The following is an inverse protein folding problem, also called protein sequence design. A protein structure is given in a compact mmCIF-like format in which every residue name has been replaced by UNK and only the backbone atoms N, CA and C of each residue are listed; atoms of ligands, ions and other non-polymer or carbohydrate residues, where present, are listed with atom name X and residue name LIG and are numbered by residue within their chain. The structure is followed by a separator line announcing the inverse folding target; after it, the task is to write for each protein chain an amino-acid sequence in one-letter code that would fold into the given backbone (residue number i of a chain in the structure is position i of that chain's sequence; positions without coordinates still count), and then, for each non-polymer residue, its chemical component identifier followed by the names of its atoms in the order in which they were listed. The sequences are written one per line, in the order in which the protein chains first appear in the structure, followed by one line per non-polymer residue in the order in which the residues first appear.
data_IF_259751420785
#
_entry.id   IF_259751420785
#
_cell.length_a   1.000
_cell.length_b   1.000
_cell.length_c   1.000
_cell.angle_alpha   90.00
_cell.angle_beta   90.00
_cell.angle_gamma   90.00
#
_symmetry.space_group_name_H-M   'P 1'
#
loop_
_entity.id
_entity.type
_entity.pdbx_description
1 polymer ?
#
# COMPACT_ATOMS: atom_id res chain seq x y z
N UNK A 1 -8.55 -17.19 -8.72
CA UNK A 1 -8.66 -18.21 -9.29
C UNK A 1 -7.64 -18.98 -8.91
N UNK A 2 -8.09 -20.37 -9.25
CA UNK A 2 -7.59 -21.93 -9.04
C UNK A 2 -6.48 -21.67 -10.09
N UNK A 3 -5.36 -22.39 -10.29
CA UNK A 3 -4.12 -22.29 -11.01
C UNK A 3 -3.36 -23.49 -11.54
N UNK A 4 -2.99 -23.55 -12.81
CA UNK A 4 -2.48 -24.67 -13.92
C UNK A 4 -1.10 -24.65 -13.69
N UNK A 5 -1.03 -25.86 -13.60
CA UNK A 5 0.96 -26.74 -12.60
C UNK A 5 1.88 -26.22 -14.05
N UNK A 6 1.68 -26.03 -15.17
CA UNK A 6 2.85 -26.23 -15.93
C UNK A 6 3.34 -24.69 -16.99
N UNK A 7 3.47 -23.69 -16.36
CA UNK A 7 3.98 -22.04 -16.48
C UNK A 7 5.18 -22.42 -15.66
N UNK A 8 6.39 -22.74 -15.83
CA UNK A 8 7.46 -22.16 -15.20
C UNK A 8 8.02 -21.15 -15.84
N UNK A 9 8.80 -19.83 -14.98
CA UNK A 9 9.43 -18.91 -14.83
C UNK A 9 10.71 -19.72 -14.28
N UNK A 10 11.84 -18.75 -15.10
CA UNK A 10 13.08 -19.25 -14.56
C UNK A 10 13.04 -17.85 -13.64
N UNK A 11 13.16 -18.60 -12.21
CA UNK A 11 13.77 -17.70 -11.21
C UNK A 11 14.01 -16.48 -10.63
N UNK A 12 13.16 -15.26 -10.59
CA UNK A 12 13.91 -14.10 -10.84
C UNK A 12 15.27 -14.20 -9.56
N UNK A 13 16.41 -13.81 -10.08
CA UNK A 13 17.02 -13.47 -9.29
C UNK A 13 17.50 -12.40 -8.02
N UNK A 14 17.94 -12.56 -6.90
CA UNK A 14 17.48 -11.92 -6.06
C UNK A 14 18.81 -10.67 -6.18
N UNK A 15 17.72 -9.42 -6.57
CA UNK A 15 18.38 -7.90 -6.83
C UNK A 15 18.74 -7.36 -5.38
N UNK A 16 19.12 -5.85 -5.21
CA UNK A 16 19.71 -5.22 -4.27
C UNK A 16 19.53 -3.68 -5.11
N UNK A 17 18.34 -3.04 -4.50
CA UNK A 17 17.53 -1.49 -4.73
C UNK A 17 18.11 -0.73 -3.93
N UNK A 18 18.47 -1.16 -2.65
CA UNK A 18 19.31 0.03 -1.83
C UNK A 18 20.45 0.64 -2.35
N UNK A 19 20.79 2.59 -1.66
CA UNK A 19 21.96 3.30 -2.43
C UNK A 19 23.44 2.40 -2.00
N UNK A 20 24.27 2.23 -2.40
CA UNK A 20 25.58 1.60 -2.51
C UNK A 20 25.98 0.05 -2.40
N UNK A 21 26.88 -0.23 -2.01
CA UNK A 21 27.05 -1.22 -2.12
C UNK A 21 26.31 -2.27 -1.79
N UNK A 22 25.74 -3.73 -2.16
CA UNK A 22 25.05 -4.65 -1.50
C UNK A 22 25.06 -5.18 -0.39
N UNK A 23 24.21 -5.11 0.11
CA UNK A 23 24.82 -5.61 2.14
C UNK A 23 22.74 -6.87 2.31
N UNK A 24 23.34 -7.32 3.27
CA UNK A 24 22.79 -8.50 3.92
C UNK A 24 21.68 -7.65 4.81
N UNK A 25 20.31 -8.04 4.37
CA UNK A 25 18.86 -7.23 4.94
C UNK A 25 18.92 -7.17 6.20
N UNK A 26 18.94 -6.36 6.88
CA UNK A 26 18.21 -6.81 8.49
C UNK A 26 17.06 -7.43 8.32
N UNK A 27 16.70 -8.31 9.29
CA UNK A 27 15.53 -9.15 9.08
C UNK A 27 14.34 -8.97 10.28
N UNK A 28 15.17 -8.06 10.85
CA UNK A 28 13.76 -7.25 12.16
C UNK A 28 12.56 -6.67 11.49
N UNK A 29 11.27 -7.06 12.16
CA UNK A 29 10.40 -6.26 11.87
C UNK A 29 10.01 -4.82 13.01
N UNK A 30 10.01 -3.80 12.58
CA UNK A 30 10.22 -2.59 13.28
C UNK A 30 8.63 -2.38 13.41
N UNK A 31 7.96 -1.74 14.10
CA UNK A 31 7.12 -0.76 14.33
C UNK A 31 7.19 0.82 14.01
N UNK A 32 6.20 0.81 12.96
CA UNK A 32 6.40 2.22 12.38
C UNK A 32 4.68 3.17 12.37
N UNK A 33 5.22 4.35 13.07
CA UNK A 33 4.10 5.45 13.37
C UNK A 33 3.97 6.23 12.17
N UNK A 34 3.27 6.48 11.75
CA UNK A 34 3.10 7.89 10.82
C UNK A 34 3.46 9.34 11.64
N UNK A 35 4.38 10.18 11.38
CA UNK A 35 4.46 11.08 11.77
C UNK A 35 4.67 12.39 10.94
N UNK A 36 3.65 13.56 10.88
CA UNK A 36 3.65 14.70 9.89
C UNK A 36 4.33 15.78 10.78
N UNK A 37 5.40 16.08 11.08
CA UNK A 37 6.06 17.48 11.64
C UNK A 37 5.40 18.91 11.38
N UNK A 38 5.02 19.42 12.54
CA UNK A 38 4.25 20.90 12.21
C UNK A 38 5.32 21.78 11.49
N UNK A 39 6.16 22.05 11.18
CA UNK A 39 7.03 22.77 10.14
C UNK A 39 6.63 21.95 8.44
N UNK A 40 6.66 20.87 8.54
CA UNK A 40 6.30 20.67 7.07
C UNK A 40 4.79 20.70 6.76
N UNK A 41 3.50 20.17 7.59
CA UNK A 41 2.41 20.81 7.56
C UNK A 41 2.17 22.55 7.31
N UNK A 42 2.83 23.10 8.02
CA UNK A 42 3.09 24.95 8.03
C UNK A 42 3.64 24.83 6.94
N UNK A 43 4.66 24.44 6.47
CA UNK A 43 5.24 24.50 5.03
C UNK A 43 4.96 24.76 3.90
N UNK A 44 3.80 22.91 3.85
CA UNK A 44 2.91 23.28 2.75
C UNK A 44 1.72 24.27 2.68
N UNK A 45 1.23 24.21 4.00
CA UNK A 45 0.35 25.56 4.27
C UNK A 45 0.61 26.96 3.43
N UNK A 46 2.11 27.49 3.68
CA UNK A 46 2.49 28.24 2.71
C UNK A 46 2.56 28.83 1.40
N UNK A 47 3.16 27.33 1.46
CA UNK A 47 3.18 26.29 -0.55
C UNK A 47 2.07 27.12 -1.37
N UNK A 48 0.58 26.70 -0.35
CA UNK A 48 -0.68 26.47 -0.83
C UNK A 48 -1.04 27.97 -0.87
N UNK A 49 -0.67 28.98 -0.38
CA UNK A 49 -1.86 30.29 0.02
C UNK A 49 -0.84 31.25 -0.85
N UNK A 50 0.77 31.14 -1.04
CA UNK A 50 1.55 32.26 -2.09
C UNK A 50 1.71 31.48 -3.38
N UNK A 51 1.21 30.53 -3.99
CA UNK A 51 0.99 30.18 -5.21
C UNK A 51 -0.14 30.35 -6.09
N UNK A 52 0.46 31.32 -7.00
CA UNK A 52 -0.63 32.11 -7.85
C UNK A 52 -1.07 31.72 -9.04
N UNK A 53 -2.76 30.96 -8.89
CA UNK A 53 -2.77 30.24 -10.11
C UNK A 53 -3.24 31.64 -11.03
N UNK A 54 -2.91 30.75 -12.48
CA UNK A 54 -2.67 30.93 -13.49
C UNK A 54 -4.61 31.10 -14.18
N UNK A 55 -4.47 32.54 -14.48
CA UNK A 55 -6.02 33.23 -14.80
C UNK A 55 -6.87 32.27 -15.75
N UNK A 56 -8.14 31.73 -15.41
CA UNK A 56 -8.76 30.94 -16.84
C UNK A 56 -8.84 31.58 -17.99
N UNK A 57 -8.81 31.26 -19.30
CA UNK A 57 -9.25 31.92 -20.32
C UNK A 57 -10.64 31.99 -20.04
N UNK A 58 -10.56 33.63 -21.44
CA UNK A 58 -12.42 33.82 -21.22
C UNK A 58 -12.96 33.02 -22.05
N UNK A 59 -14.42 32.81 -21.84
CA UNK A 59 -15.43 32.13 -22.10
C UNK A 59 -14.84 30.34 -22.49
N UNK A 60 -14.27 29.85 -21.82
CA UNK A 60 -13.55 28.69 -21.74
C UNK A 60 -14.13 28.04 -20.32
N UNK A 61 -15.53 27.33 -20.68
CA UNK A 61 -15.85 26.61 -19.18
C UNK A 61 -15.26 25.61 -18.95
N UNK A 62 -13.82 24.92 -19.63
CA UNK A 62 -13.51 23.59 -18.66
C UNK A 62 -12.08 24.53 -18.28
N UNK A 63 -11.57 25.83 -18.85
CA UNK A 63 -11.14 26.50 -18.17
C UNK A 63 -11.32 27.19 -16.90
N UNK A 64 -12.16 27.85 -16.72
CA UNK A 64 -12.60 28.18 -15.41
C UNK A 64 -13.17 27.32 -14.58
N UNK A 65 -13.42 25.83 -14.53
CA UNK A 65 -13.83 24.98 -14.15
C UNK A 65 -12.68 24.02 -13.53
N UNK A 66 -11.38 24.21 -14.35
CA UNK A 66 -10.13 23.76 -13.32
C UNK A 66 -9.26 25.14 -12.45
N UNK A 67 -9.54 26.40 -13.08
CA UNK A 67 -9.20 27.23 -11.79
C UNK A 67 -9.92 27.58 -10.73
N UNK A 68 -11.01 26.95 -10.86
CA UNK A 68 -12.53 26.61 -9.82
C UNK A 68 -11.99 25.88 -8.89
N UNK A 69 -11.41 24.38 -9.26
CA UNK A 69 -11.28 23.40 -8.70
C UNK A 69 -9.78 23.76 -7.80
N UNK A 70 -9.36 23.84 -8.79
CA UNK A 70 -7.48 24.27 -7.90
C UNK A 70 -7.87 25.26 -6.86
N UNK A 71 -8.53 26.50 -7.12
CA UNK A 71 -8.63 27.36 -6.09
C UNK A 71 -9.17 26.68 -4.96
N UNK A 72 -10.74 25.62 -4.81
CA UNK A 72 -11.13 25.49 -4.23
C UNK A 72 -10.35 23.68 -3.39
N UNK A 73 -9.37 23.56 -4.00
CA UNK A 73 -8.88 22.79 -3.54
C UNK A 73 -7.40 23.12 -2.23
N UNK A 74 -6.85 24.22 -2.84
CA UNK A 74 -5.81 24.93 -2.05
C UNK A 74 -6.47 25.39 -0.64
N UNK A 75 -7.65 26.10 -0.76
CA UNK A 75 -8.66 26.43 0.31
C UNK A 75 -8.90 25.07 1.27
N UNK A 76 -9.06 23.95 0.77
CA UNK A 76 -9.49 23.19 1.57
C UNK A 76 -8.17 22.26 2.25
N UNK A 77 -7.25 22.22 1.62
CA UNK A 77 -5.77 21.94 2.19
C UNK A 77 -5.48 22.73 2.49
N UNK A 78 -5.27 23.94 2.49
CA UNK A 78 -5.19 24.62 3.73
C UNK A 78 -5.97 24.47 5.32
N UNK A 79 -6.99 24.47 4.91
CA UNK A 79 -8.12 24.22 5.70
C UNK A 79 -8.16 22.89 6.58
N UNK A 80 -7.32 21.92 5.77
CA UNK A 80 -7.46 20.54 6.68
C UNK A 80 -6.59 19.87 7.41
N UNK A 81 -7.71 19.41 8.37
CA UNK A 81 -7.33 18.91 9.70
C UNK A 81 -5.97 17.67 9.50
N UNK A 82 -4.66 18.11 9.44
CA UNK A 82 -3.31 16.96 8.58
C UNK A 82 -3.45 15.91 10.41
N UNK A 83 -3.38 16.54 11.67
CA UNK A 83 -3.64 15.72 12.60
C UNK A 83 -4.81 14.90 13.18
N UNK A 84 -5.30 15.44 12.77
CA UNK A 84 -7.03 14.20 12.55
C UNK A 84 -6.52 13.17 11.39
N UNK A 85 -6.07 13.75 10.42
CA UNK A 85 -5.76 12.44 9.32
C UNK A 85 -4.58 11.09 10.14
N UNK A 86 -3.24 12.55 10.82
CA UNK A 86 -1.85 11.27 11.34
C UNK A 86 -2.51 10.57 12.38
N UNK A 87 -3.43 11.25 12.79
CA UNK A 87 -4.09 10.29 13.95
C UNK A 87 -4.54 8.76 13.70
N UNK A 88 -5.99 9.36 12.20
CA UNK A 88 -6.68 7.79 12.01
C UNK A 88 -5.74 7.05 10.98
N UNK A 89 -4.83 7.51 10.61
CA UNK A 89 -3.62 6.89 9.62
C UNK A 89 -3.13 5.64 10.82
N UNK A 90 -3.04 6.50 11.89
CA UNK A 90 -2.28 5.44 13.17
C UNK A 90 -2.93 4.24 13.76
N UNK A 91 -4.52 4.32 13.37
CA UNK A 91 -5.54 3.71 14.07
C UNK A 91 -5.28 2.10 13.85
N UNK A 92 -4.32 1.94 12.58
CA UNK A 92 -3.89 0.31 12.23
C UNK A 92 -2.48 0.04 12.63
N UNK A 93 -2.61 -0.62 13.28
CA UNK A 93 -0.53 -1.05 13.34
C UNK A 93 -0.03 -1.13 11.86
N UNK A 94 1.11 -0.36 11.82
CA UNK A 94 1.91 -0.26 10.67
C UNK A 94 3.44 -0.99 11.53
N UNK A 95 4.27 -1.00 10.45
CA UNK A 95 5.60 -1.70 10.53
C UNK A 95 6.59 -1.76 9.35
N UNK A 96 7.31 -1.81 9.02
CA UNK A 96 8.61 -1.32 8.18
C UNK A 96 9.69 -2.69 8.59
N UNK A 97 10.20 -3.22 7.86
CA UNK A 97 11.23 -4.25 7.40
C UNK A 97 11.94 -4.10 6.33
N UNK A 98 13.31 -4.54 5.78
CA UNK A 98 14.14 -4.27 4.92
C UNK A 98 13.85 -5.35 4.16
N UNK A 99 13.98 -5.27 2.57
CA UNK A 99 13.91 -6.18 1.59
C UNK A 99 14.42 -5.65 0.63
N UNK A 100 15.76 -6.44 -0.19
CA UNK A 100 16.62 -5.50 -1.02
C UNK A 100 17.01 -4.74 -1.07
N UNK A 101 17.92 -4.55 0.41
CA UNK A 101 18.35 -2.74 0.60
C UNK A 101 16.87 -1.74 0.67
N UNK A 102 15.68 -2.16 0.40
CA UNK A 102 14.69 -1.41 0.32
C UNK A 102 13.91 -1.48 1.85
N UNK A 103 13.39 -0.57 2.72
CA UNK A 103 12.83 -0.42 3.42
C UNK A 103 11.65 -0.50 3.09
N UNK A 104 10.42 -1.56 3.57
CA UNK A 104 9.21 -1.56 2.95
C UNK A 104 8.41 -1.90 4.37
N UNK A 105 7.39 -0.78 4.18
CA UNK A 105 6.17 -0.33 4.80
C UNK A 105 4.98 -1.02 4.59
N UNK A 106 4.25 -1.43 5.63
CA UNK A 106 3.50 -2.77 5.06
C UNK A 106 2.24 -2.25 6.81
N UNK A 107 1.04 -2.71 6.49
CA UNK A 107 -0.07 -3.10 8.18
C UNK A 107 0.12 -4.25 7.66
N UNK A 108 -0.15 -4.89 8.94
CA UNK A 108 -0.77 -6.29 9.28
C UNK A 108 -2.02 -6.33 10.31
N UNK A 109 -3.15 -6.48 9.85
CA UNK A 109 -3.91 -6.46 10.94
C UNK A 109 -4.88 -7.86 10.52
N UNK A 110 -5.03 -8.20 11.85
CA UNK A 110 -5.90 -9.41 12.42
C UNK A 110 -6.56 -9.48 13.54
N UNK A 111 -7.72 -10.07 13.61
CA UNK A 111 -8.58 -10.09 14.97
C UNK A 111 -7.75 -11.97 15.33
N UNK A 112 -7.40 -11.72 16.89
CA UNK A 112 -7.34 -12.92 17.80
C UNK A 112 -8.17 -14.10 17.00
N UNK A 113 -7.13 -15.11 16.79
CA UNK A 113 -7.67 -16.65 16.26
C UNK A 113 -8.71 -17.31 17.31
N UNK A 114 -9.65 -17.61 16.49
CA UNK A 114 -11.10 -18.06 17.42
C UNK A 114 -11.42 -19.68 17.04
N UNK A 115 -11.78 -20.32 17.90
CA UNK A 115 -11.99 -21.69 17.78
C UNK A 115 -13.38 -21.94 17.21
N UNK A 116 -12.68 -22.22 15.52
CA UNK A 116 -13.81 -22.84 14.45
C UNK A 116 -14.04 -21.88 13.34
N UNK A 117 -13.01 -20.81 13.83
CA UNK A 117 -13.17 -19.81 12.75
C UNK A 117 -11.80 -19.97 12.10
N UNK A 118 -11.73 -20.42 10.88
CA UNK A 118 -10.37 -19.54 10.22
C UNK A 118 -9.90 -18.48 9.60
N UNK A 119 -8.53 -18.73 10.16
CA UNK A 119 -7.83 -17.13 9.53
C UNK A 119 -7.12 -16.96 8.40
N UNK A 120 -7.44 -16.34 7.24
CA UNK A 120 -6.74 -16.46 5.85
C UNK A 120 -6.38 -15.41 5.92
N UNK A 121 -5.16 -15.13 5.32
CA UNK A 121 -3.92 -13.98 4.75
C UNK A 121 -4.31 -13.64 3.84
N UNK A 122 -4.45 -12.20 3.54
CA UNK A 122 -4.56 -11.39 2.45
C UNK A 122 -3.71 -10.47 1.83
N UNK A 123 -3.27 -10.63 1.16
CA UNK A 123 -2.02 -9.54 0.45
C UNK A 123 -2.57 -8.25 -0.64
N UNK A 124 -3.06 -6.91 -0.06
CA UNK A 124 -3.66 -5.96 -0.83
C UNK A 124 -2.60 -5.42 -0.96
N UNK A 125 -2.56 -5.00 -2.76
CA UNK A 125 -1.96 -4.23 -3.39
C UNK A 125 -2.50 -2.86 -4.18
N UNK A 126 -2.24 -1.66 -3.51
CA UNK A 126 -2.48 -0.67 -4.32
C UNK A 126 -1.96 -0.13 -5.50
N UNK A 127 -2.28 0.61 -6.11
CA UNK A 127 -1.97 1.04 -7.53
C UNK A 127 -1.34 2.50 -8.00
N UNK A 128 -1.36 3.14 -8.60
CA UNK A 128 -1.00 4.49 -9.18
C UNK A 128 -2.51 5.00 -9.47
N UNK A 129 -2.49 5.90 -9.00
CA UNK A 129 -1.88 7.09 -8.38
C UNK A 129 -2.40 7.30 -6.77
N UNK A 130 -3.18 5.89 -6.42
CA UNK A 130 -3.48 5.35 -4.84
C UNK A 130 -2.06 5.04 -4.04
N UNK A 131 -2.87 4.83 -3.20
CA UNK A 131 -1.56 4.09 -1.99
C UNK A 131 -2.32 3.54 -1.25
N UNK A 132 -1.73 2.62 -0.19
CA UNK A 132 -2.56 1.67 1.00
C UNK A 132 -3.11 2.01 1.58
N UNK A 133 -3.51 3.85 1.99
CA UNK A 133 -4.69 4.40 2.16
C UNK A 133 -6.52 3.57 1.75
N UNK A 134 -6.39 3.66 0.28
CA UNK A 134 -7.32 2.56 -0.54
C UNK A 134 -8.37 1.36 0.08
N UNK A 135 -7.57 0.88 1.25
CA UNK A 135 -8.02 -0.23 1.14
C UNK A 135 -8.29 -0.12 3.00
N UNK A 136 -8.17 1.25 3.66
CA UNK A 136 -8.99 1.52 5.11
C UNK A 136 -10.33 0.86 4.94
N UNK A 137 -11.23 1.17 4.30
CA UNK A 137 -12.90 1.26 4.64
C UNK A 137 -12.77 -0.10 4.60
N UNK A 138 -11.90 -0.93 4.11
CA UNK A 138 -12.44 -2.77 3.44
C UNK A 138 -11.34 -3.15 4.82
N UNK A 139 -10.58 -2.75 5.31
CA UNK A 139 -9.78 -3.98 6.32
C UNK A 139 -10.74 -3.93 7.37
N UNK A 140 -11.85 -3.14 8.28
CA UNK A 140 -12.88 -3.69 8.99
C UNK A 140 -13.96 -4.93 8.70
N UNK A 141 -13.94 -4.79 7.47
CA UNK A 141 -15.00 -5.95 6.53
C UNK A 141 -14.29 -6.94 6.87
N UNK A 142 -13.23 -7.00 6.23
CA UNK A 142 -12.58 -8.19 5.49
C UNK A 142 -11.90 -8.86 7.18
N UNK A 143 -11.21 -8.52 8.12
CA UNK A 143 -10.94 -8.74 9.47
C UNK A 143 -12.24 -9.27 10.06
N UNK A 144 -13.39 -8.80 9.91
CA UNK A 144 -14.79 -8.82 11.00
C UNK A 144 -15.64 -9.27 9.86
N UNK A 145 -16.61 -9.76 9.08
CA UNK A 145 -17.33 -10.23 7.72
C UNK A 145 -18.16 -10.08 8.66
N UNK A 146 -18.55 -11.31 9.65
CA UNK A 146 -19.85 -11.30 10.34
C UNK A 146 -20.23 -10.04 11.11
N UNK A 147 -19.35 -9.39 11.69
CA UNK A 147 -20.07 -7.69 12.34
C UNK A 147 -20.61 -7.01 10.72
N UNK A 148 -20.11 -7.35 9.99
CA UNK A 148 -20.58 -6.18 9.05
C UNK A 148 -21.60 -6.68 7.82
N UNK A 149 -22.22 -8.02 8.45
CA UNK A 149 -23.50 -9.27 7.50
C UNK A 149 -22.67 -9.97 7.07
N UNK A 150 -21.51 -10.48 6.49
CA UNK A 150 -21.04 -11.07 5.39
C UNK A 150 -20.88 -12.31 6.45
N UNK A 151 -21.64 -13.29 5.61
CA UNK A 151 -21.54 -14.66 6.31
C UNK A 151 -21.05 -15.40 4.84
N UNK A 152 -20.47 -14.94 3.51
CA UNK A 152 -20.33 -15.84 2.22
C UNK A 152 -20.75 -17.02 1.93
N UNK A 153 -22.04 -17.11 2.71
CA UNK A 153 -22.45 -18.86 2.22
C UNK A 153 -22.30 -19.78 2.76
N UNK A 154 -20.59 -19.75 3.43
CA UNK A 154 -19.74 -20.67 3.75
C UNK A 154 -20.22 -21.48 4.83
N UNK A 155 -19.51 -22.66 4.81
CA UNK A 155 -19.71 -23.79 5.61
C UNK A 155 -19.22 -23.76 7.18
N UNK A 156 -18.06 -23.04 7.19
CA UNK A 156 -17.30 -22.76 7.98
C UNK A 156 -16.94 -21.30 8.02
N UNK A 157 -17.25 -20.60 9.55
CA UNK A 157 -16.45 -18.68 9.07
C UNK A 157 -15.11 -18.73 8.67
N UNK A 158 -15.12 -17.82 8.33
CA UNK A 158 -13.57 -17.29 8.26
C UNK A 158 -13.26 -16.03 8.55
N UNK A 159 -12.23 -15.44 9.16
CA UNK A 159 -12.02 -13.84 8.99
C UNK A 159 -10.33 -13.63 7.94
N UNK A 160 -10.06 -12.65 7.96
CA UNK A 160 -9.02 -12.29 6.84
C UNK A 160 -8.30 -11.72 7.72
N UNK A 161 -6.79 -12.14 7.88
CA UNK A 161 -5.41 -11.33 8.38
C UNK A 161 -5.03 -10.90 7.09
N UNK A 162 -5.03 -9.30 7.24
CA UNK A 162 -5.35 -8.68 6.58
C UNK A 162 -3.78 -7.86 6.07
N UNK A 163 -3.12 -8.28 5.38
CA UNK A 163 -1.44 -7.02 4.68
C UNK A 163 -1.28 -6.26 3.70
N UNK A 164 -0.78 -4.93 3.92
CA UNK A 164 -1.07 -4.08 3.08
C UNK A 164 -0.14 -3.46 2.81
N UNK A 165 0.68 -3.44 2.04
CA UNK A 165 2.31 -3.00 1.79
C UNK A 165 1.76 -1.77 1.24
N UNK A 166 3.06 -0.97 1.27
CA UNK A 166 3.51 0.35 0.44
C UNK A 166 4.19 -0.03 -0.75
N UNK A 167 3.91 -0.24 -1.98
CA UNK A 167 5.18 -0.56 -2.78
C UNK A 167 6.20 0.12 -3.05
N UNK A 168 7.25 -0.52 -3.26
CA UNK A 168 8.46 0.18 -3.80
C UNK A 168 8.58 1.67 -4.08
N UNK A 169 8.91 2.65 -3.40
CA UNK A 169 9.01 4.27 -3.90
C UNK A 169 7.59 4.52 -3.82
N UNK A 170 6.60 4.25 -2.71
CA UNK A 170 5.09 4.81 -2.58
C UNK A 170 5.61 4.86 -1.30
N UNK A 171 4.85 6.44 -0.82
CA UNK A 171 4.67 6.62 0.46
C UNK A 171 5.84 6.41 1.68
N UNK A 172 5.58 5.50 2.15
CA UNK A 172 6.32 5.04 3.37
C UNK A 172 7.45 4.14 2.90
N UNK A 173 7.28 3.48 2.18
CA UNK A 173 8.32 2.41 1.64
C UNK A 173 9.20 3.33 0.82
N UNK A 174 10.51 2.70 0.97
CA UNK A 174 11.80 3.47 0.05
C UNK A 174 11.85 3.41 -1.35
N UNK A 175 12.37 4.52 -1.84
CA UNK A 175 12.46 5.08 -3.28
C UNK A 175 13.55 3.63 -3.91
N UNK A 176 13.44 3.36 -4.63
CA UNK A 176 14.46 2.89 -5.40
C UNK A 176 15.80 3.74 -6.00
N UNK A 177 17.06 3.43 -5.73
CA UNK A 177 18.20 4.22 -5.53
C UNK A 177 18.60 3.61 -7.01
N UNK A 178 18.22 2.64 -8.10
CA UNK A 178 18.25 1.98 -8.96
C UNK A 178 17.56 2.49 -10.20
N UNK A 179 18.04 2.49 -11.11
CA UNK A 179 16.88 2.61 -12.19
C UNK A 179 16.21 1.21 -12.78
N UNK A 180 14.99 0.76 -13.50
CA UNK A 180 14.87 -0.32 -13.87
C UNK A 180 14.20 -1.67 -13.02
N UNK A 181 13.50 -0.92 -11.73
CA UNK A 181 12.65 -2.01 -11.23
C UNK A 181 11.33 -1.94 -12.14
N UNK A 182 11.00 -3.12 -12.28
CA UNK A 182 9.97 -3.67 -13.00
C UNK A 182 8.82 -4.44 -12.24
N UNK A 183 7.47 -4.52 -12.28
CA UNK A 183 7.03 -4.93 -11.89
C UNK A 183 6.81 -6.27 -10.97
N UNK A 184 7.81 -7.45 -12.37
CA UNK A 184 8.33 -8.36 -12.07
C UNK A 184 9.20 -8.91 -10.83
N UNK A 185 10.13 -7.12 -10.05
CA UNK A 185 10.75 -7.36 -9.22
C UNK A 185 9.98 -6.57 -7.95
N UNK A 186 9.12 -5.83 -8.14
CA UNK A 186 8.13 -5.65 -7.05
C UNK A 186 7.33 -7.10 -6.62
N UNK A 187 6.55 -7.79 -7.36
CA UNK A 187 6.29 -8.95 -7.09
C UNK A 187 7.16 -9.96 -6.22
N UNK A 188 8.30 -9.89 -6.50
CA UNK A 188 9.67 -11.22 -5.71
C UNK A 188 9.65 -10.02 -4.54
N UNK A 189 10.03 -8.98 -4.19
CA UNK A 189 9.55 -8.11 -2.85
C UNK A 189 8.59 -7.99 -2.24
N UNK A 190 7.34 -8.53 -2.52
CA UNK A 190 6.35 -8.64 -2.35
C UNK A 190 5.98 -10.29 -1.50
N UNK A 191 6.60 -11.03 -2.20
CA UNK A 191 6.55 -12.15 -2.22
C UNK A 191 7.54 -12.59 -0.85
N UNK A 192 9.29 -12.26 -1.19
CA UNK A 192 9.86 -12.12 0.23
C UNK A 192 9.22 -11.58 1.25
N UNK A 193 8.09 -10.05 1.41
CA UNK A 193 7.37 -9.78 2.64
C UNK A 193 6.71 -10.65 3.19
N UNK A 194 6.22 -11.55 2.18
CA UNK A 194 5.58 -12.61 2.92
C UNK A 194 6.30 -13.54 3.76
N UNK A 195 6.95 -14.08 3.12
CA UNK A 195 8.10 -15.09 3.46
C UNK A 195 8.40 -14.82 4.72
N UNK A 196 8.84 -13.12 5.23
CA UNK A 196 9.57 -12.55 5.82
C UNK A 196 8.23 -12.47 7.31
N UNK A 197 7.24 -12.61 6.98
CA UNK A 197 5.98 -12.51 7.44
C UNK A 197 5.69 -14.29 8.31
N UNK A 198 6.21 -15.05 7.76
CA UNK A 198 5.99 -16.52 8.07
C UNK A 198 4.85 -17.03 7.11
N UNK A 199 4.21 -16.17 6.28
CA UNK A 199 3.17 -16.43 5.45
C UNK A 199 2.91 -17.10 4.16
N UNK A 200 2.74 -18.75 4.32
CA UNK A 200 3.35 -19.34 2.99
C UNK A 200 2.40 -19.45 1.97
N UNK A 201 0.91 -19.46 2.65
CA UNK A 201 -0.32 -19.68 1.68
C UNK A 201 -0.76 -18.01 1.88
N UNK A 202 -1.82 -17.31 1.06
CA UNK A 202 -2.09 -16.11 1.05
C UNK A 202 -3.28 -16.00 -0.21
N UNK A 203 -4.27 -15.24 -0.14
CA UNK A 203 -4.90 -14.53 -1.67
C UNK A 203 -4.21 -13.18 -1.66
N UNK A 204 -4.20 -12.90 -2.79
CA UNK A 204 -3.81 -11.51 -3.61
C UNK A 204 -4.92 -11.23 -4.33
N UNK A 205 -5.33 -9.26 -4.18
CA UNK A 205 -5.78 -8.80 -4.17
C UNK A 205 -5.01 -7.19 -4.62
N UNK A 206 -5.47 -7.06 -5.71
CA UNK A 206 -4.76 -5.29 -5.88
C UNK A 206 -5.73 -4.68 -6.95
N UNK A 207 -5.50 -3.43 -7.06
CA UNK A 207 -6.41 -2.14 -7.46
C UNK A 207 -6.04 -1.62 -9.00
N UNK A 208 -4.68 -2.05 -9.74
CA UNK A 208 -4.14 -1.96 -10.80
C UNK A 208 -3.25 -2.83 -11.48
N UNK A 209 -4.39 -3.45 -12.87
CA UNK A 209 -4.53 -4.78 -13.40
C UNK A 209 -3.26 -4.90 -14.24
N UNK A 210 -2.39 -3.88 -14.80
CA UNK A 210 -0.79 -4.62 -15.03
C UNK A 210 0.00 -4.95 -14.08
N UNK A 211 0.01 -4.45 -12.73
CA UNK A 211 1.18 -4.50 -11.38
C UNK A 211 0.10 -6.21 -11.42
N UNK A 212 -0.70 -6.23 -11.02
CA UNK A 212 -1.67 -7.51 -10.88
C UNK A 212 -1.44 -8.69 -12.05
N UNK A 213 -1.13 -8.35 -13.27
CA UNK A 213 -1.08 -9.72 -14.17
C UNK A 213 0.22 -10.11 -13.94
N UNK A 214 1.38 -9.54 -13.42
CA UNK A 214 2.64 -9.99 -13.48
C UNK A 214 2.82 -10.76 -11.69
N UNK A 215 2.04 -10.09 -11.07
CA UNK A 215 2.75 -10.26 -9.67
C UNK A 215 1.76 -11.37 -9.49
N UNK A 216 0.72 -12.02 -9.86
CA UNK A 216 0.25 -12.97 -9.63
C UNK A 216 1.25 -14.35 -10.57
N UNK A 217 1.37 -13.98 -11.34
CA UNK A 217 2.10 -15.02 -12.56
C UNK A 217 3.74 -15.17 -11.55
N UNK A 218 4.08 -14.11 -11.19
CA UNK A 218 5.48 -14.52 -10.04
C UNK A 218 5.31 -14.95 -8.81
N UNK A 219 4.13 -14.93 -8.48
CA UNK A 219 3.44 -15.17 -6.85
C UNK A 219 3.11 -16.65 -7.01
N UNK A 220 2.50 -17.24 -7.92
CA UNK A 220 2.25 -18.58 -8.05
C UNK A 220 3.50 -19.27 -8.67
N UNK A 221 4.39 -18.98 -9.04
CA UNK A 221 6.03 -20.03 -8.69
C UNK A 221 6.95 -19.37 -7.96
N UNK A 222 6.91 -19.04 -6.90
CA UNK A 222 7.53 -18.68 -5.94
C UNK A 222 6.45 -18.91 -4.50
#
# INVERSE_FOLDING_TARGET
MLVNPHFQISLIQDAFWGAGEPYKDDSRIEVFKVDFPDEQIDHVKSLLGTSQLVPPFEDCTLSIARHSFMKNLSEVMTSFDWKQHQHFLNTFKQYRTEIEGLLIHFLRISLPEEKGKDTIPILLLHGFPGSYWVFFKMIPILTNPVRFGFDFGVRKPFQFEVIVPSLPGFIFSSKPARIGITSTDIARIMAKLMERLSVDRYFVHGTECKLLTYIFQVLIDY
#
